data_IF_708772547776
#
_entry.id   IF_708772547776
#
_cell.length_a   1.000
_cell.length_b   1.000
_cell.length_c   1.000
_cell.angle_alpha   90.00
_cell.angle_beta   90.00
_cell.angle_gamma   90.00
#
_symmetry.space_group_name_H-M   'P 1'
#
loop_
_entity.id
_entity.type
_entity.pdbx_description
1 polymer ?
#
# COMPACT_ATOMS: atom_id res chain seq x y z
N UNK A 1 3.66 -21.83 12.18
CA UNK A 1 4.33 -21.04 12.61
C UNK A 1 4.53 -19.95 12.39
N UNK A 2 4.31 -18.90 12.61
CA UNK A 2 4.08 -17.18 12.24
C UNK A 2 5.76 -16.73 12.54
N UNK A 3 6.17 -16.19 11.52
CA UNK A 3 7.28 -15.78 11.60
C UNK A 3 7.51 -14.12 11.90
N UNK A 4 7.77 -13.41 12.80
CA UNK A 4 8.41 -12.34 12.92
C UNK A 4 9.13 -10.94 11.78
N UNK A 5 9.85 -12.03 11.91
CA UNK A 5 11.60 -11.49 10.84
C UNK A 5 11.44 -12.68 9.73
N UNK A 6 11.17 -12.49 8.26
CA UNK A 6 11.63 -13.39 7.42
C UNK A 6 12.98 -14.08 7.78
N UNK A 7 13.08 -15.30 7.46
CA UNK A 7 14.63 -16.44 7.58
C UNK A 7 15.15 -15.97 6.22
N UNK A 8 16.42 -16.03 6.05
CA UNK A 8 17.38 -15.76 5.18
C UNK A 8 17.38 -16.68 3.77
N UNK A 9 16.53 -17.60 3.97
CA UNK A 9 16.84 -18.50 2.97
C UNK A 9 15.12 -18.16 2.53
N UNK A 10 14.29 -17.42 2.99
CA UNK A 10 13.20 -16.81 2.01
C UNK A 10 11.83 -17.72 2.42
N UNK A 11 12.20 -18.45 2.62
CA UNK A 11 11.17 -20.14 3.11
C UNK A 11 10.90 -20.61 4.22
N UNK A 12 9.76 -20.74 4.62
CA UNK A 12 9.63 -21.68 5.66
C UNK A 12 10.45 -22.69 6.44
N UNK A 13 10.90 -22.65 7.20
CA UNK A 13 11.99 -23.61 7.44
C UNK A 13 10.95 -24.86 8.49
N UNK A 14 9.97 -25.15 8.13
CA UNK A 14 9.30 -26.72 8.54
C UNK A 14 8.66 -27.17 7.10
N UNK A 15 8.28 -26.39 6.33
CA UNK A 15 7.19 -27.02 5.30
C UNK A 15 8.48 -26.48 3.78
N UNK A 16 9.04 -25.76 4.04
CA UNK A 16 9.74 -25.40 2.75
C UNK A 16 9.32 -24.38 1.92
N UNK A 17 7.81 -24.04 1.85
CA UNK A 17 6.83 -23.53 1.15
C UNK A 17 7.07 -21.80 1.31
N UNK A 18 6.85 -21.10 -0.13
CA UNK A 18 6.47 -19.62 0.21
C UNK A 18 6.03 -19.33 1.35
N UNK A 19 6.44 -17.99 1.80
CA UNK A 19 6.06 -17.06 3.13
C UNK A 19 5.03 -16.03 2.25
N UNK A 20 3.25 -16.34 3.10
CA UNK A 20 2.97 -15.56 2.20
C UNK A 20 2.98 -13.83 3.37
N UNK A 21 2.31 -12.91 3.18
CA UNK A 21 2.61 -11.37 3.73
C UNK A 21 1.61 -12.04 4.86
N UNK A 22 1.28 -11.08 5.74
CA UNK A 22 0.37 -11.22 6.61
C UNK A 22 -0.45 -9.93 6.46
N UNK A 23 0.15 -8.71 5.86
CA UNK A 23 -1.02 -7.74 5.39
C UNK A 23 -0.56 -7.57 3.90
N UNK A 24 -1.61 -7.52 3.30
CA UNK A 24 -1.92 -6.97 1.97
C UNK A 24 -2.07 -5.51 1.50
N UNK A 25 -1.43 -5.25 0.50
CA UNK A 25 -1.67 -3.51 0.39
C UNK A 25 -2.86 -3.27 -0.01
N UNK A 26 -4.34 -3.97 -0.39
CA UNK A 26 -5.16 -3.58 -0.69
C UNK A 26 -5.43 -3.17 0.51
N UNK A 27 -5.55 -4.53 1.87
CA UNK A 27 -6.43 -3.95 2.99
C UNK A 27 -5.84 -2.80 3.58
N UNK A 28 -5.00 -2.25 3.18
CA UNK A 28 -4.07 -1.08 3.65
C UNK A 28 -5.12 0.29 2.79
N UNK A 29 -5.23 0.50 1.25
CA UNK A 29 -5.83 1.07 0.44
C UNK A 29 -7.06 0.86 0.62
N UNK A 30 -8.07 0.15 1.01
CA UNK A 30 -9.37 -0.18 0.84
C UNK A 30 -10.72 0.77 1.11
N UNK A 31 -9.67 2.12 2.26
CA UNK A 31 -11.11 2.88 2.64
C UNK A 31 -9.75 4.43 2.60
N UNK A 32 -9.48 4.34 1.50
CA UNK A 32 -8.51 5.59 1.32
C UNK A 32 -9.12 6.29 0.58
N UNK A 33 -9.69 5.97 -0.38
CA UNK A 33 -10.81 6.32 -1.50
C UNK A 33 -12.18 7.18 -0.81
N UNK A 34 -12.83 6.06 0.07
CA UNK A 34 -13.74 6.50 0.67
C UNK A 34 -13.65 7.94 1.60
N UNK A 35 -12.59 7.82 1.99
CA UNK A 35 -11.91 8.94 3.20
C UNK A 35 -11.66 10.25 2.49
N UNK A 36 -11.40 10.03 1.46
CA UNK A 36 -11.08 11.38 0.82
C UNK A 36 -12.22 11.82 -0.05
N UNK A 37 -13.45 11.58 0.05
CA UNK A 37 -14.49 11.61 -0.44
C UNK A 37 -15.33 12.01 0.43
N UNK A 38 -14.90 11.71 1.85
CA UNK A 38 -16.03 12.11 2.98
C UNK A 38 -14.94 13.58 3.25
N UNK A 39 -13.85 13.77 3.56
CA UNK A 39 -13.22 14.64 3.78
C UNK A 39 -13.94 15.71 2.84
N UNK A 40 -13.89 15.97 1.43
CA UNK A 40 -14.35 16.36 0.39
C UNK A 40 -16.09 17.53 0.90
N UNK A 41 -16.89 15.73 0.93
CA UNK A 41 -18.07 16.25 1.19
C UNK A 41 -18.60 17.16 2.75
N UNK A 42 -17.66 16.91 3.60
CA UNK A 42 -18.10 17.36 5.09
C UNK A 42 -17.16 18.50 5.67
N UNK A 43 -16.39 19.07 4.19
CA UNK A 43 -15.28 20.08 4.51
C UNK A 43 -14.67 20.47 5.98
N UNK A 44 -13.92 18.61 6.06
CA UNK A 44 -12.98 18.77 7.01
C UNK A 44 -12.03 19.49 7.14
N UNK A 45 -11.10 19.86 8.39
CA UNK A 45 -10.02 20.30 8.91
C UNK A 45 -8.81 20.01 7.68
N UNK A 46 -8.23 21.75 7.27
CA UNK A 46 -7.12 21.53 6.30
C UNK A 46 -5.84 20.55 6.57
N UNK A 47 -5.96 20.59 8.03
CA UNK A 47 -5.13 19.52 8.54
C UNK A 47 -5.14 18.16 8.15
N UNK A 48 -6.88 18.02 8.50
CA UNK A 48 -6.61 16.51 7.92
C UNK A 48 -6.87 16.09 6.63
N UNK A 49 -6.98 16.77 5.97
CA UNK A 49 -6.81 16.62 4.14
C UNK A 49 -5.58 16.97 3.85
N UNK A 50 -5.02 18.00 4.44
CA UNK A 50 -3.16 17.38 4.28
C UNK A 50 -3.01 16.22 4.70
N UNK A 51 -3.14 15.78 5.72
CA UNK A 51 -2.43 14.52 7.00
C UNK A 51 -3.25 12.68 5.23
N UNK A 52 -4.27 13.31 4.95
CA UNK A 52 -4.68 12.28 3.92
C UNK A 52 -4.07 12.38 2.25
N UNK A 53 -3.76 13.50 2.00
CA UNK A 53 -2.41 13.21 0.98
C UNK A 53 -1.43 13.04 1.46
N UNK A 54 -0.71 13.66 2.42
CA UNK A 54 0.21 12.59 2.79
C UNK A 54 0.23 11.20 2.57
N UNK A 55 -0.70 10.47 3.68
CA UNK A 55 -0.59 9.30 3.26
C UNK A 55 -0.78 8.65 2.08
N UNK A 56 -1.60 9.16 1.50
CA UNK A 56 -1.47 9.11 -0.51
C UNK A 56 0.12 8.46 -0.63
N UNK A 57 0.85 9.62 -0.78
CA UNK A 57 1.76 9.81 -0.91
C UNK A 57 2.63 8.65 -0.60
N UNK A 58 2.69 8.56 0.88
CA UNK A 58 3.42 7.60 1.67
C UNK A 58 3.04 5.67 1.20
N UNK A 59 1.73 5.70 1.11
CA UNK A 59 1.83 4.32 0.66
C UNK A 59 1.92 4.05 -0.95
N UNK A 60 1.48 5.28 -2.25
CA UNK A 60 2.42 4.97 -3.22
C UNK A 60 3.69 5.13 -3.31
N UNK A 61 5.00 5.57 -2.69
CA UNK A 61 6.34 5.11 -2.31
C UNK A 61 6.24 3.90 -1.58
N UNK A 62 6.10 3.80 -0.83
CA UNK A 62 6.29 2.02 -0.21
C UNK A 62 5.59 1.05 -0.74
N UNK A 63 4.77 1.38 -1.63
CA UNK A 63 4.51 0.20 -2.83
C UNK A 63 4.80 0.05 -4.30
N UNK A 64 5.19 1.14 -4.82
CA UNK A 64 6.25 1.65 -5.69
C UNK A 64 7.05 1.15 -6.12
N UNK A 65 7.54 -0.01 -7.48
CA UNK A 65 8.57 -0.92 -7.50
C UNK A 65 9.07 -0.32 -8.81
N UNK A 66 10.30 0.45 -7.76
CA UNK A 66 11.06 1.19 -9.12
C UNK A 66 11.81 0.52 -10.59
N UNK A 67 11.64 -0.17 -10.19
CA UNK A 67 12.29 -1.67 -11.37
C UNK A 67 10.88 -2.23 -12.39
N UNK A 68 9.81 -1.81 -11.74
CA UNK A 68 8.55 -2.57 -12.52
C UNK A 68 7.59 -1.77 -12.74
N UNK A 69 8.01 0.00 -14.00
CA UNK A 69 7.16 0.92 -14.59
C UNK A 69 5.97 0.44 -15.29
N UNK A 70 4.76 -0.20 -14.62
CA UNK A 70 3.66 -0.29 -15.35
C UNK A 70 2.80 1.06 -16.01
N UNK A 71 3.76 1.39 -17.37
CA UNK A 71 3.09 2.19 -18.66
C UNK A 71 1.83 2.14 -18.85
N UNK A 72 0.97 3.06 -18.82
CA UNK A 72 -0.27 3.10 -19.57
C UNK A 72 -0.18 3.31 -21.16
N UNK A 73 -1.03 2.88 -22.00
CA UNK A 73 -1.41 3.50 -23.65
C UNK A 73 -1.72 5.28 -23.51
N UNK A 74 -2.36 5.44 -22.28
CA UNK A 74 -2.41 6.72 -22.11
C UNK A 74 -1.25 8.09 -22.07
N UNK A 75 -0.06 7.20 -21.25
CA UNK A 75 1.11 7.95 -21.11
C UNK A 75 2.11 8.56 -22.45
N UNK A 76 1.75 7.84 -23.71
CA UNK A 76 2.46 8.12 -24.77
C UNK A 76 1.48 8.49 -25.71
N UNK A 77 0.41 9.42 -25.59
CA UNK A 77 -0.83 10.08 -26.58
C UNK A 77 -0.51 11.60 -25.84
#
# INVERSE_FOLDING_TARGET
TKYRRVPLKGKCLKCGDKLVLTVHEKSVKKYFEPAKQLAEKFNVTNYTKQRLSLFEKFVDSLFRNDKVKHSRLDDFF
#
